data_IF_000184826058
#
_entry.id   IF_000184826058
#
_cell.length_a   1.000
_cell.length_b   1.000
_cell.length_c   1.000
_cell.angle_alpha   90.00
_cell.angle_beta   90.00
_cell.angle_gamma   90.00
#
_symmetry.space_group_name_H-M   'P 1'
#
loop_
_entity.id
_entity.type
_entity.pdbx_description
1 polymer ?
#
# COMPACT_ATOMS: atom_id res chain seq x y z
N UNK A 1 13.06 -2.87 6.04
CA UNK A 1 12.28 -2.07 5.37
C UNK A 1 11.10 -1.66 6.71
N UNK A 2 11.05 -0.32 5.86
CA UNK A 2 9.90 0.50 6.14
C UNK A 2 8.14 -0.13 6.58
N UNK A 3 7.97 0.53 7.50
CA UNK A 3 6.04 0.02 7.46
C UNK A 3 5.55 0.37 6.20
N UNK A 4 5.91 1.72 6.12
CA UNK A 4 5.08 1.93 4.45
C UNK A 4 5.43 0.89 3.28
N UNK A 5 7.10 0.66 3.15
CA UNK A 5 6.97 0.07 1.89
C UNK A 5 6.72 -1.37 2.10
N UNK A 6 6.26 -2.46 3.89
CA UNK A 6 5.66 -3.58 3.87
C UNK A 6 3.88 -3.27 3.70
N UNK A 7 3.16 -1.88 3.54
CA UNK A 7 1.99 -1.75 3.02
C UNK A 7 2.39 -1.86 1.99
N UNK A 8 2.78 -0.80 1.10
CA UNK A 8 2.50 -0.51 -0.20
C UNK A 8 3.22 -2.40 -0.67
N UNK A 9 3.80 -3.21 -0.60
CA UNK A 9 4.10 -4.54 -0.63
C UNK A 9 2.98 -5.56 -0.52
N UNK A 10 1.78 -5.22 0.57
CA UNK A 10 0.67 -5.47 0.58
C UNK A 10 -0.61 -5.16 -0.39
N UNK A 11 -0.29 -4.29 -1.02
CA UNK A 11 -1.13 -3.53 -1.36
C UNK A 11 -1.15 -3.29 -3.36
N UNK A 12 0.20 -4.11 -3.69
CA UNK A 12 0.62 -4.13 -4.70
C UNK A 12 -0.25 -5.37 -5.96
N UNK A 13 -0.98 -5.80 -5.35
CA UNK A 13 -1.79 -7.07 -6.07
C UNK A 13 -2.71 -6.21 -6.63
N UNK A 14 -3.01 -5.21 -6.44
CA UNK A 14 -3.94 -4.10 -6.76
C UNK A 14 -6.06 -4.58 -6.29
N UNK A 15 -5.51 -5.41 -5.14
CA UNK A 15 -7.04 -5.92 -4.47
C UNK A 15 -6.87 -4.76 -3.21
N UNK A 16 -8.32 -4.97 -2.64
CA UNK A 16 -8.82 -4.17 -1.57
C UNK A 16 -8.01 -5.44 -0.53
N UNK A 17 -7.35 -4.47 0.77
CA UNK A 17 -6.91 -5.83 1.97
C UNK A 17 -7.75 -4.81 2.95
N UNK A 18 -8.12 -5.58 4.31
CA UNK A 18 -8.70 -5.01 5.21
C UNK A 18 -6.89 -4.45 5.89
N UNK A 19 -7.46 -3.34 6.90
CA UNK A 19 -6.34 -3.11 7.59
C UNK A 19 -5.81 -3.85 9.08
N UNK A 20 -6.52 -4.80 9.02
CA UNK A 20 -5.97 -6.11 10.32
C UNK A 20 -4.77 -6.86 9.42
N UNK A 21 -5.04 -6.78 7.99
CA UNK A 21 -3.52 -7.34 6.31
C UNK A 21 -2.43 -6.69 7.18
N UNK A 22 -2.68 -5.06 7.15
CA UNK A 22 -2.00 -4.11 7.42
C UNK A 22 -1.45 -3.92 8.42
N UNK A 23 -1.91 -4.07 9.48
CA UNK A 23 -1.25 -4.39 10.93
C UNK A 23 -0.61 -5.67 10.97
N UNK A 24 -1.12 -6.74 10.37
CA UNK A 24 -0.26 -8.19 10.55
C UNK A 24 1.15 -7.91 9.76
N UNK A 25 1.02 -7.32 8.76
CA UNK A 25 1.88 -7.47 7.98
C UNK A 25 3.06 -6.19 8.44
N UNK A 26 2.60 -5.31 8.78
CA UNK A 26 3.84 -4.16 9.19
C UNK A 26 4.04 -4.16 11.00
N UNK A 27 3.36 -4.81 11.64
CA UNK A 27 3.59 -4.68 13.38
C UNK A 27 2.69 -3.48 13.74
N UNK A 28 2.47 -2.83 13.29
CA UNK A 28 1.87 -1.46 13.43
C UNK A 28 0.33 -1.64 14.26
N UNK A 29 -0.14 -0.90 15.28
CA UNK A 29 -1.36 -0.72 16.15
C UNK A 29 -2.29 0.24 15.04
N UNK A 30 -3.41 -0.02 14.88
CA UNK A 30 -4.46 0.26 13.92
C UNK A 30 -4.63 1.51 13.92
N UNK A 31 -4.52 2.29 14.64
CA UNK A 31 -4.10 4.09 14.63
C UNK A 31 -2.91 4.36 14.00
N UNK A 32 -2.05 4.05 13.45
CA UNK A 32 -0.59 4.02 13.24
C UNK A 32 -1.07 3.70 11.65
N UNK A 33 -1.94 2.46 11.18
CA UNK A 33 -2.06 2.06 9.78
C UNK A 33 -2.59 2.97 9.39
N UNK A 34 -4.14 3.84 9.99
CA UNK A 34 -5.09 4.46 9.35
C UNK A 34 -3.80 5.64 9.59
N UNK A 35 -3.65 6.58 10.08
CA UNK A 35 -2.43 7.27 9.93
C UNK A 35 -1.73 7.18 8.92
N UNK A 36 -1.03 6.40 7.94
CA UNK A 36 -0.52 6.34 6.99
C UNK A 36 -1.52 6.06 5.94
N UNK A 37 -2.11 5.05 6.11
CA UNK A 37 -3.28 5.37 4.99
C UNK A 37 -4.06 6.68 4.75
N UNK A 38 -4.32 7.43 5.75
CA UNK A 38 -5.00 8.55 5.71
C UNK A 38 -3.93 9.50 4.81
N UNK A 39 -2.10 9.45 5.52
CA UNK A 39 -1.46 10.34 4.17
C UNK A 39 -1.21 9.92 3.08
N UNK A 40 -1.06 8.51 2.78
CA UNK A 40 -1.28 8.15 1.40
C UNK A 40 -2.33 8.47 0.44
N UNK A 41 -3.94 8.53 0.99
CA UNK A 41 -5.00 8.96 0.61
C UNK A 41 -4.87 10.18 0.10
N UNK A 42 -4.12 10.94 0.68
CA UNK A 42 -4.61 12.30 0.75
C UNK A 42 -3.65 12.61 -0.67
N UNK A 43 -2.66 11.95 -0.51
CA UNK A 43 -1.63 12.17 -2.50
C UNK A 43 -2.14 11.35 -2.86
N UNK A 44 -3.05 10.87 -3.30
CA UNK A 44 -3.59 10.02 -4.06
C UNK A 44 -3.02 8.92 -4.44
N UNK A 45 -2.22 8.10 -3.36
CA UNK A 45 -1.54 6.88 -3.48
C UNK A 45 -2.48 5.82 -4.07
N UNK A 46 -3.24 5.76 -2.63
CA UNK A 46 -3.95 4.94 -2.71
C UNK A 46 -5.67 5.01 -2.13
N UNK A 47 -6.40 4.22 -2.92
CA UNK A 47 -8.07 4.44 -2.56
C UNK A 47 -8.03 3.58 -0.77
N UNK A 48 -8.87 4.05 -0.05
CA UNK A 48 -8.62 4.05 1.72
C UNK A 48 -10.43 4.53 1.97
N UNK A 49 -11.09 3.07 1.58
CA UNK A 49 -13.03 2.99 2.32
C UNK A 49 -12.69 3.37 4.21
N UNK A 50 -12.94 4.25 4.87
CA UNK A 50 -12.95 4.66 6.03
C UNK A 50 -13.63 3.43 6.99
N UNK A 51 -15.28 3.66 6.16
CA UNK A 51 -16.62 2.46 6.94
C UNK A 51 -16.20 1.59 6.97
N UNK A 52 -15.69 1.10 5.83
CA UNK A 52 -14.89 -0.70 5.68
C UNK A 52 -13.73 -1.03 6.47
N UNK A 53 -12.69 -0.16 6.70
CA UNK A 53 -11.39 0.04 6.66
C UNK A 53 -10.17 -0.89 6.20
N UNK A 54 -10.26 -0.38 4.56
CA UNK A 54 -10.46 -1.29 3.52
C UNK A 54 -9.57 -0.05 2.65
N UNK A 55 -7.90 -0.48 2.24
CA UNK A 55 -6.83 -0.04 1.44
C UNK A 55 -7.06 -0.72 -0.60
N UNK A 56 -6.79 -0.04 -1.16
CA UNK A 56 -5.82 -0.20 -2.43
C UNK A 56 -4.85 0.16 -2.58
N UNK A 57 -3.85 0.43 -3.99
CA UNK A 57 -3.78 1.14 -4.48
C UNK A 57 -4.39 1.77 -5.63
N UNK A 58 -4.20 2.98 -6.17
CA UNK A 58 -5.06 3.73 -6.94
C UNK A 58 -4.54 2.75 -8.45
N UNK A 59 -4.95 2.98 -9.34
CA UNK A 59 -4.72 2.30 -10.66
C UNK A 59 -3.10 3.22 -11.55
N UNK A 60 -3.24 4.77 -11.47
CA UNK A 60 -2.08 5.07 -11.28
C UNK A 60 -0.74 4.91 -10.76
N UNK A 61 -1.11 4.37 -9.16
CA UNK A 61 0.21 3.93 -8.47
C UNK A 61 0.49 2.27 -8.43
N UNK A 62 -0.50 1.85 -8.65
CA UNK A 62 -0.44 0.27 -9.09
C UNK A 62 0.49 0.26 -10.93
N UNK A 63 0.38 1.03 -11.12
CA UNK A 63 0.87 1.16 -12.81
C UNK A 63 2.10 1.45 -12.57
N UNK A 64 2.92 2.77 -11.81
CA UNK A 64 3.78 3.40 -11.44
C UNK A 64 4.65 2.37 -11.07
N UNK A 65 4.27 1.43 -9.58
CA UNK A 65 5.20 0.62 -8.65
C UNK A 65 5.77 -0.58 -9.97
N UNK A 66 4.43 -1.34 -10.80
CA UNK A 66 4.73 -2.35 -11.78
C UNK A 66 6.03 -2.09 -12.49
N UNK A 67 5.89 -0.35 -12.89
CA UNK A 67 7.00 -0.35 -13.64
C UNK A 67 8.63 -0.06 -13.64
N UNK A 68 8.12 0.70 -12.38
CA UNK A 68 9.37 0.29 -11.43
C UNK A 68 10.30 -1.06 -10.94
N UNK A 69 9.35 -2.13 -10.58
CA UNK A 69 10.11 -2.96 -10.41
C UNK A 69 9.67 -4.02 -11.60
N UNK A 70 9.38 -3.62 -13.02
CA UNK A 70 10.55 -4.30 -14.46
C UNK A 70 11.39 -3.60 -14.52
N UNK A 71 11.75 -2.40 -13.95
CA UNK A 71 13.06 -2.05 -14.02
C UNK A 71 13.83 -2.62 -13.48
N UNK A 72 13.97 -2.41 -12.27
CA UNK A 72 14.70 -3.32 -11.26
C UNK A 72 15.08 -4.56 -11.11
N UNK A 73 13.91 -5.24 -12.08
CA UNK A 73 14.15 -6.82 -13.06
C UNK A 73 15.13 -7.07 -13.78
N UNK A 74 14.84 -5.99 -14.33
CA UNK A 74 15.98 -5.94 -16.03
C UNK A 74 17.15 -5.38 -15.91
N UNK A 75 17.27 -4.86 -14.59
CA UNK A 75 18.76 -4.47 -14.26
C UNK A 75 19.66 -5.48 -13.21
N UNK A 76 18.88 -6.44 -12.87
CA UNK A 76 19.53 -7.55 -12.16
C UNK A 76 19.79 -8.70 -13.34
N UNK A 77 19.19 -8.80 -14.66
CA UNK A 77 19.99 -9.85 -15.64
C UNK A 77 20.86 -9.24 -16.31
#
# INVERSE_FOLDING_TARGET
MSAIDEIFELLEDGRWHDIKEAMAKSNLQEFKVEMIYGFLAEYAFIDFNNEQKKAKLTPTTLKFIREIRRIEKGRRS
#
